data_IF_706310335896
#
_entry.id   IF_706310335896
#
_cell.length_a   1.000
_cell.length_b   1.000
_cell.length_c   1.000
_cell.angle_alpha   90.00
_cell.angle_beta   90.00
_cell.angle_gamma   90.00
#
_symmetry.space_group_name_H-M   'P 1'
#
loop_
_entity.id
_entity.type
_entity.pdbx_description
1 polymer ?
#
# COMPACT_ATOMS: atom_id res chain seq x y z
N UNK A 1 -6.84 19.06 13.65
CA UNK A 1 -6.68 18.26 12.13
C UNK A 1 -6.81 16.97 11.59
N UNK A 2 -7.41 16.44 11.04
CA UNK A 2 -7.52 14.93 10.44
C UNK A 2 -6.04 15.22 10.04
N UNK A 3 -5.40 13.73 10.65
CA UNK A 3 -4.69 13.64 10.25
C UNK A 3 -3.43 13.36 8.70
N UNK A 4 -3.75 14.54 7.48
CA UNK A 4 -2.64 14.51 6.48
C UNK A 4 -2.08 13.69 5.90
N UNK A 5 -0.99 13.25 7.27
CA UNK A 5 0.20 11.96 6.94
C UNK A 5 0.16 10.93 5.70
N UNK A 6 -0.83 10.43 6.65
CA UNK A 6 -1.37 9.08 5.42
C UNK A 6 -2.77 9.04 4.06
N UNK A 7 -2.89 10.38 3.84
CA UNK A 7 -3.88 10.89 3.06
C UNK A 7 -3.25 10.26 1.57
N UNK A 8 -2.28 10.57 0.95
CA UNK A 8 -1.87 9.98 -0.26
C UNK A 8 -1.39 8.28 -0.45
N UNK A 9 -1.16 7.82 0.81
CA UNK A 9 -1.00 6.51 0.91
C UNK A 9 -2.10 5.96 0.71
N UNK A 10 -3.13 6.18 1.52
CA UNK A 10 -4.51 5.63 1.62
C UNK A 10 -5.27 6.03 -0.05
N UNK A 11 -4.63 6.89 -0.38
CA UNK A 11 -5.12 7.16 -2.23
C UNK A 11 -4.38 6.28 -3.09
N UNK A 12 -2.69 5.91 -2.75
CA UNK A 12 -2.41 4.65 -3.57
C UNK A 12 -2.80 3.85 -3.30
N UNK A 13 -3.54 3.02 -1.86
CA UNK A 13 -3.89 2.21 -1.71
C UNK A 13 -5.44 1.62 -2.11
N UNK A 14 -5.86 2.96 -2.52
CA UNK A 14 -7.36 2.92 -3.45
C UNK A 14 -6.83 2.48 -4.84
N UNK A 15 -6.14 3.30 -5.18
CA UNK A 15 -5.65 2.83 -6.28
C UNK A 15 -5.33 1.51 -7.01
N UNK A 16 -4.55 0.88 -6.23
CA UNK A 16 -4.07 -0.92 -6.72
C UNK A 16 -5.30 -1.36 -6.12
N UNK A 17 -6.62 -1.16 -4.97
CA UNK A 17 -7.81 -1.75 -5.31
C UNK A 17 -8.34 -1.97 -6.57
N UNK A 18 -8.37 -0.48 -7.06
CA UNK A 18 -8.80 -0.30 -8.16
C UNK A 18 -8.35 -0.99 -9.33
N UNK A 19 -7.28 -1.26 -9.65
CA UNK A 19 -6.54 -1.70 -10.45
C UNK A 19 -6.54 -3.16 -10.60
N UNK A 20 -6.41 -3.90 -8.89
CA UNK A 20 -6.78 -5.17 -8.95
C UNK A 20 -7.81 -5.39 -9.40
N UNK A 21 -9.35 -4.49 -9.39
CA UNK A 21 -10.72 -4.93 -9.71
C UNK A 21 -10.93 -4.85 -11.02
N UNK A 22 -10.21 -3.35 -11.41
CA UNK A 22 -9.97 -3.95 -13.11
C UNK A 22 -8.79 -4.65 -13.89
N UNK A 23 -8.41 -5.87 -12.94
CA UNK A 23 -7.83 -6.83 -13.70
C UNK A 23 -6.55 -6.22 -14.60
N UNK A 24 -6.35 -5.27 -13.85
CA UNK A 24 -4.79 -4.41 -14.60
C UNK A 24 -3.52 -4.89 -13.85
N UNK A 25 -3.21 -6.29 -13.29
CA UNK A 25 -2.11 -7.04 -12.44
C UNK A 25 -0.74 -6.10 -12.74
N UNK A 26 -0.29 -5.57 -13.56
CA UNK A 26 0.63 -5.19 -14.21
C UNK A 26 0.45 -4.02 -13.50
N UNK A 27 -0.23 -2.76 -14.13
CA UNK A 27 -0.08 -1.29 -13.11
C UNK A 27 0.05 -1.38 -11.54
N UNK A 28 -0.97 -2.45 -10.87
CA UNK A 28 -1.05 -2.67 -9.93
C UNK A 28 -0.32 -2.99 -9.40
N UNK A 29 1.14 -3.93 -9.90
CA UNK A 29 2.04 -4.22 -9.06
C UNK A 29 3.32 -2.85 -8.81
N UNK A 30 3.22 -2.60 -9.97
CA UNK A 30 4.30 -1.45 -10.16
C UNK A 30 3.33 -0.17 -8.88
N UNK A 31 1.97 0.32 -9.01
CA UNK A 31 1.78 1.40 -8.27
C UNK A 31 1.76 0.57 -6.45
N UNK A 32 1.72 -0.45 -6.06
CA UNK A 32 2.52 -1.47 -4.96
C UNK A 32 3.59 -1.10 -4.61
N UNK A 33 4.36 -1.21 -6.01
CA UNK A 33 6.16 -0.69 -5.47
C UNK A 33 5.99 0.60 -4.95
N UNK A 34 5.56 1.48 -5.76
CA UNK A 34 5.79 2.84 -5.27
C UNK A 34 5.08 3.00 -4.11
N UNK A 35 3.84 2.50 -3.81
CA UNK A 35 3.12 3.02 -2.49
C UNK A 35 4.15 1.84 -1.38
N UNK A 36 4.52 1.16 -1.33
CA UNK A 36 5.32 0.23 -0.55
C UNK A 36 6.73 1.44 0.00
N UNK A 37 7.50 2.02 -1.39
CA UNK A 37 8.50 2.94 -1.04
C UNK A 37 8.28 4.22 -0.36
N UNK A 38 6.81 4.92 -0.13
CA UNK A 38 6.33 5.87 0.06
C UNK A 38 6.04 5.36 2.12
N UNK A 39 5.64 4.25 2.20
CA UNK A 39 5.73 3.80 3.84
C UNK A 39 6.90 3.11 4.36
N UNK A 40 7.45 3.05 3.54
CA UNK A 40 9.36 2.57 4.06
C UNK A 40 9.83 4.30 4.51
N UNK A 41 9.70 5.00 3.66
CA UNK A 41 10.06 6.36 4.36
C UNK A 41 9.39 7.05 5.18
N UNK A 42 8.30 6.86 5.06
CA UNK A 42 7.55 7.49 6.19
C UNK A 42 7.54 6.08 8.18
N UNK A 43 8.26 5.05 7.60
CA UNK A 43 8.81 4.54 8.70
C UNK A 43 9.93 5.02 8.89
N UNK A 44 10.84 5.17 8.18
CA UNK A 44 12.18 5.90 8.53
C UNK A 44 12.34 7.30 9.55
N UNK A 45 10.81 8.01 8.78
CA UNK A 45 10.44 9.15 10.21
C UNK A 45 9.48 9.14 10.94
N UNK A 46 9.59 8.30 11.26
CA UNK A 46 8.57 7.94 12.50
C UNK A 46 8.69 7.74 14.21
N UNK A 47 8.36 8.61 14.72
CA UNK A 47 8.95 9.44 16.02
C UNK A 47 7.84 8.94 17.21
N UNK A 48 6.13 8.92 16.52
CA UNK A 48 5.38 8.39 17.47
C UNK A 48 4.91 7.04 17.84
N UNK A 49 4.83 6.52 18.34
CA UNK A 49 4.13 5.15 18.28
C UNK A 49 2.63 5.07 17.96
N UNK A 50 2.03 6.20 17.57
CA UNK A 50 0.57 6.32 16.83
C UNK A 50 0.93 6.22 15.48
N UNK A 51 2.12 6.77 14.91
CA UNK A 51 2.20 6.68 13.55
C UNK A 51 2.93 5.07 13.22
N UNK A 52 3.60 4.69 14.01
CA UNK A 52 4.20 3.56 13.67
C UNK A 52 3.20 2.23 13.87
N UNK A 53 1.95 2.53 14.95
CA UNK A 53 0.60 1.68 14.92
C UNK A 53 -0.14 1.57 13.31
N UNK A 54 -0.28 2.94 12.90
CA UNK A 54 -0.90 3.12 11.60
C UNK A 54 0.13 2.75 10.50
N UNK A 55 1.40 2.53 10.18
CA UNK A 55 2.00 2.37 9.54
C UNK A 55 1.83 0.73 9.28
N UNK A 56 2.30 -0.04 10.67
CA UNK A 56 1.99 -1.42 10.55
C UNK A 56 0.99 -1.89 10.03
N UNK A 57 -0.22 -1.05 10.01
CA UNK A 57 -1.59 -2.13 9.47
C UNK A 57 -1.53 -1.23 7.67
N UNK A 58 -1.27 -0.24 7.28
CA UNK A 58 -0.83 -0.34 5.94
C UNK A 58 0.63 -1.51 5.58
N UNK A 59 1.49 -2.00 6.00
CA UNK A 59 2.03 -2.66 5.39
C UNK A 59 1.58 -3.78 5.26
N UNK A 60 0.47 -4.50 6.74
CA UNK A 60 0.10 -5.92 6.24
C UNK A 60 -1.27 -6.06 4.91
N UNK A 61 -1.65 -4.40 4.95
CA UNK A 61 -2.35 -4.47 4.09
C UNK A 61 -1.92 -4.24 2.85
N UNK A 62 -0.71 -3.76 2.41
CA UNK A 62 0.23 -4.03 0.93
C UNK A 62 0.39 -5.38 0.63
N UNK A 63 0.87 -5.79 1.81
CA UNK A 63 1.25 -7.35 1.70
C UNK A 63 -0.14 -8.54 0.99
N UNK A 64 -1.08 -8.02 2.06
CA UNK A 64 -2.11 -8.87 1.10
C UNK A 64 -2.70 -8.21 -0.34
N UNK A 65 -2.78 -6.90 -0.38
CA UNK A 65 -2.75 -6.56 -2.18
C UNK A 65 -1.61 -7.33 -2.38
N UNK A 66 -0.56 -7.66 -2.75
CA UNK A 66 0.08 -8.36 -3.44
C UNK A 66 0.10 -9.64 -2.95
N UNK A 67 -0.95 -9.96 -2.56
CA UNK A 67 -0.83 -11.63 -2.71
C UNK A 67 -2.28 -12.08 -4.09
N UNK A 68 -3.34 -10.87 -3.48
CA UNK A 68 -4.21 -10.53 -4.58
C UNK A 68 -4.00 -10.98 -6.11
N UNK A 69 -2.46 -9.52 -6.21
CA UNK A 69 -1.70 -9.39 -7.43
C UNK A 69 -1.19 -10.70 -8.19
N UNK A 70 -0.50 -11.42 -7.49
CA UNK A 70 0.32 -13.07 -7.78
C UNK A 70 -0.78 -13.54 -7.88
N UNK A 71 -1.83 -14.09 -7.38
CA UNK A 71 -3.13 -14.62 -7.38
C UNK A 71 -3.71 -14.40 -8.76
N UNK A 72 -4.01 -12.76 -9.17
CA UNK A 72 -4.19 -12.49 -10.62
C UNK A 72 -3.64 -13.21 -11.76
N UNK A 73 -2.37 -12.83 -11.72
CA UNK A 73 -1.02 -13.19 -12.18
C UNK A 73 -0.77 -14.42 -12.86
N UNK A 74 -1.67 -15.40 -12.12
CA UNK A 74 -1.67 -17.07 -12.16
C UNK A 74 -0.10 -17.81 -11.67
N UNK A 75 0.33 -16.81 -11.08
CA UNK A 75 2.17 -17.20 -10.54
C UNK A 75 1.80 -17.78 -9.05
N UNK A 76 1.00 -19.15 -8.77
CA UNK A 76 1.42 -19.86 -7.55
C UNK A 76 2.08 -20.97 -8.12
#
# INVERSE_FOLDING_TARGET
>A
MENNKFTDLKKGVQEIIDLIASKNGKEANNKLAEVSEDLDELLDFAEDDEDLIEISKYQVLLNQLQQKIIALNGQL
#
